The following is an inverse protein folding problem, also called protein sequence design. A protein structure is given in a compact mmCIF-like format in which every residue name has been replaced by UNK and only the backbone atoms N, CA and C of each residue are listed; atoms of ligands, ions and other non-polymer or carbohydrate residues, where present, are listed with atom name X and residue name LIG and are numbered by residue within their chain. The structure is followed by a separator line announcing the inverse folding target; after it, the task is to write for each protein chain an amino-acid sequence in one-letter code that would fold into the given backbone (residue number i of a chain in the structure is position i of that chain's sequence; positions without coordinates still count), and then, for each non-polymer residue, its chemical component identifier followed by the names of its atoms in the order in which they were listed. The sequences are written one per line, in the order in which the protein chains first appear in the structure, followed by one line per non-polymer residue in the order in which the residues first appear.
data_IF_024982076278
#
_entry.id   IF_024982076278
#
_cell.length_a   1.000
_cell.length_b   1.000
_cell.length_c   1.000
_cell.angle_alpha   90.00
_cell.angle_beta   90.00
_cell.angle_gamma   90.00
#
_symmetry.space_group_name_H-M   'P 1'
#
loop_
_entity.id
_entity.type
_entity.pdbx_description
1 polymer ?
#
# COMPACT_ATOMS: atom_id res chain seq x y z
N UNK A 1 32.52 78.16 -52.98
CA UNK A 1 32.47 76.80 -53.77
C UNK A 1 32.75 75.54 -53.09
N UNK A 2 32.03 74.55 -53.22
CA UNK A 2 31.92 73.03 -52.96
C UNK A 2 32.88 72.48 -51.89
N UNK A 3 32.36 71.42 -51.09
CA UNK A 3 31.31 70.20 -51.62
C UNK A 3 31.04 69.47 -50.41
N UNK A 4 29.93 69.27 -50.05
CA UNK A 4 29.00 68.36 -48.94
C UNK A 4 30.00 66.79 -49.07
N UNK A 5 30.00 66.37 -47.76
CA UNK A 5 29.60 65.10 -47.54
C UNK A 5 29.47 64.82 -45.71
N UNK A 6 28.47 64.13 -45.87
CA UNK A 6 28.40 63.60 -44.49
C UNK A 6 28.99 62.62 -43.84
N UNK A 7 29.32 62.10 -42.67
CA UNK A 7 29.47 60.89 -42.15
C UNK A 7 29.15 60.98 -40.69
N UNK A 8 27.52 60.51 -40.35
CA UNK A 8 27.40 59.77 -39.10
C UNK A 8 28.42 58.86 -38.52
N UNK A 9 29.16 59.21 -37.13
CA UNK A 9 29.87 58.70 -36.45
C UNK A 9 29.24 57.62 -35.59
N UNK A 10 28.58 56.28 -36.04
CA UNK A 10 27.62 55.81 -35.31
C UNK A 10 29.03 54.60 -34.59
N UNK A 11 28.95 54.65 -33.22
CA UNK A 11 29.85 53.69 -32.98
C UNK A 11 29.11 52.03 -32.98
N UNK A 12 30.16 51.82 -33.44
CA UNK A 12 29.98 49.61 -33.29
C UNK A 12 30.31 49.13 -32.28
N UNK A 13 30.12 49.91 -31.40
CA UNK A 13 29.93 48.48 -30.32
C UNK A 13 29.77 47.37 -30.52
N UNK A 14 30.56 46.16 -30.15
CA UNK A 14 30.28 44.87 -30.53
C UNK A 14 29.36 44.36 -29.71
N UNK A 15 28.18 44.15 -29.84
CA UNK A 15 27.63 42.80 -29.92
C UNK A 15 28.12 41.71 -30.28
N UNK A 16 29.04 41.52 -29.12
CA UNK A 16 29.15 39.90 -28.90
C UNK A 16 27.87 39.40 -28.16
N UNK A 17 27.19 39.08 -28.59
CA UNK A 17 26.40 37.90 -28.24
C UNK A 17 26.96 37.26 -27.26
N UNK A 18 26.70 37.08 -26.03
CA UNK A 18 27.20 35.85 -24.94
C UNK A 18 25.39 35.44 -25.71
N UNK A 19 26.17 34.32 -25.77
CA UNK A 19 24.82 33.32 -26.05
C UNK A 19 25.03 33.09 -24.70
N UNK A 20 23.89 33.46 -23.64
CA UNK A 20 23.99 33.26 -22.47
C UNK A 20 23.82 31.57 -21.78
N UNK A 21 23.83 30.53 -22.57
CA UNK A 21 24.28 29.48 -22.10
C UNK A 21 23.00 29.05 -21.77
N UNK A 22 21.97 28.76 -22.67
CA UNK A 22 20.65 28.16 -22.30
C UNK A 22 21.35 26.86 -21.79
N UNK A 23 20.82 26.62 -20.36
CA UNK A 23 21.24 25.41 -19.40
C UNK A 23 20.27 24.26 -20.15
N UNK A 24 20.72 23.72 -20.88
CA UNK A 24 19.97 22.35 -21.62
C UNK A 24 20.00 21.43 -20.40
N UNK A 25 19.30 21.64 -19.71
CA UNK A 25 18.76 20.92 -18.43
C UNK A 25 18.43 19.37 -19.23
N UNK A 26 18.74 18.54 -19.58
CA UNK A 26 18.23 17.25 -20.39
C UNK A 26 17.63 16.75 -18.97
N UNK A 27 16.73 16.94 -18.79
CA UNK A 27 15.80 16.06 -18.37
C UNK A 27 15.66 14.68 -18.47
N UNK A 28 15.18 14.00 -17.93
CA UNK A 28 15.19 12.39 -18.13
C UNK A 28 13.39 12.28 -18.76
N UNK A 29 12.92 11.79 -19.66
CA UNK A 29 12.02 11.74 -20.43
C UNK A 29 10.57 11.39 -19.98
N UNK A 30 11.23 10.05 -18.81
CA UNK A 30 10.50 8.74 -17.88
C UNK A 30 9.87 9.72 -16.88
N UNK A 31 10.38 11.41 -16.35
CA UNK A 31 10.03 11.42 -14.82
C UNK A 31 8.19 11.70 -14.98
N UNK A 32 7.68 11.87 -16.12
CA UNK A 32 5.91 12.12 -16.12
C UNK A 32 5.47 10.62 -16.31
N UNK A 33 6.22 9.60 -15.86
CA UNK A 33 5.60 8.39 -15.33
C UNK A 33 5.37 8.11 -14.12
N UNK A 34 4.36 7.91 -13.43
CA UNK A 34 4.48 7.88 -12.17
C UNK A 34 4.38 6.75 -11.37
N UNK A 35 3.74 5.63 -12.37
CA UNK A 35 3.96 3.92 -11.90
C UNK A 35 4.89 3.49 -12.65
N UNK A 36 5.50 2.14 -11.99
CA UNK A 36 6.64 1.22 -12.27
C UNK A 36 6.16 -0.26 -11.53
N UNK A 37 6.84 -1.09 -12.34
CA UNK A 37 6.31 -2.19 -12.48
C UNK A 37 7.75 -3.25 -11.89
N UNK A 38 7.45 -4.00 -11.71
CA UNK A 38 8.60 -5.32 -10.76
C UNK A 38 8.93 -6.45 -11.68
N UNK A 39 9.78 -6.85 -11.83
CA UNK A 39 10.52 -8.41 -12.48
C UNK A 39 10.69 -8.77 -11.04
N UNK A 40 10.93 -10.07 -10.57
CA UNK A 40 10.82 -10.70 -9.43
C UNK A 40 10.54 -9.64 -8.25
N UNK A 41 11.73 -10.22 -7.18
CA UNK A 41 12.09 -9.39 -6.24
C UNK A 41 11.97 -8.04 -6.07
N UNK A 42 12.92 -7.39 -6.94
CA UNK A 42 14.02 -6.46 -6.90
C UNK A 42 14.58 -5.58 -7.64
N UNK A 43 13.77 -5.52 -8.80
CA UNK A 43 14.21 -5.16 -10.27
C UNK A 43 12.98 -4.45 -10.56
N UNK A 44 12.84 -2.84 -10.47
CA UNK A 44 11.81 -2.19 -10.67
C UNK A 44 12.03 -1.46 -12.12
N UNK A 45 11.15 -1.40 -13.20
CA UNK A 45 11.34 -0.51 -14.31
C UNK A 45 9.98 0.35 -14.58
N UNK A 46 10.60 1.24 -15.56
CA UNK A 46 9.51 2.19 -16.36
C UNK A 46 9.89 1.82 -17.45
N UNK A 47 8.63 2.09 -18.65
CA UNK A 47 8.68 2.19 -20.03
C UNK A 47 8.10 3.79 -20.85
N UNK A 48 9.02 4.32 -21.38
CA UNK A 48 8.12 4.92 -22.18
C UNK A 48 8.14 4.75 -24.03
N UNK A 49 6.93 4.77 -24.39
CA UNK A 49 6.36 4.13 -25.49
C UNK A 49 7.22 4.48 -27.18
N UNK A 50 7.23 5.98 -27.08
CA UNK A 50 7.68 6.80 -27.57
C UNK A 50 8.83 7.98 -27.07
N UNK A 51 9.66 8.18 -27.81
CA UNK A 51 10.92 7.17 -28.47
C UNK A 51 11.00 5.92 -27.00
N UNK A 52 11.04 5.09 -27.81
CA UNK A 52 11.16 3.76 -26.54
C UNK A 52 12.39 3.97 -25.49
N UNK A 53 12.13 3.81 -25.17
CA UNK A 53 13.24 3.99 -23.43
C UNK A 53 12.70 3.24 -22.32
N UNK A 54 13.50 2.71 -21.61
CA UNK A 54 13.31 2.16 -20.12
C UNK A 54 14.50 2.79 -19.10
N UNK A 55 14.12 2.89 -17.74
CA UNK A 55 14.62 3.43 -16.92
C UNK A 55 14.53 1.77 -15.74
N UNK A 56 15.59 0.90 -16.05
CA UNK A 56 15.74 0.13 -14.43
C UNK A 56 16.15 0.67 -13.16
N UNK A 57 15.84 0.04 -12.01
CA UNK A 57 16.50 0.08 -10.66
C UNK A 57 16.31 -1.23 -10.46
N UNK A 58 17.66 -2.06 -9.98
CA UNK A 58 18.11 -3.18 -9.45
C UNK A 58 18.68 -2.62 -8.13
N UNK A 59 17.67 -3.67 -7.27
CA UNK A 59 18.50 -3.65 -5.79
C UNK A 59 19.12 -5.05 -5.28
N UNK A 60 19.84 -5.33 -4.63
CA UNK A 60 20.68 -6.48 -4.26
C UNK A 60 21.51 -5.89 -2.64
N UNK A 61 21.51 -5.36 -2.05
CA UNK A 61 22.07 -5.01 -0.82
C UNK A 61 21.53 -3.86 -0.15
N UNK A 62 21.55 -3.98 1.15
CA UNK A 62 20.79 -5.11 1.75
C UNK A 62 20.06 -6.13 1.00
N UNK A 63 19.76 -6.92 1.38
CA UNK A 63 19.18 -7.68 0.73
C UNK A 63 17.13 -7.43 1.16
N UNK A 64 16.49 -6.90 0.49
CA UNK A 64 15.41 -6.55 0.93
C UNK A 64 14.28 -6.95 -0.07
N UNK A 65 13.31 -7.89 -0.23
CA UNK A 65 12.20 -8.32 -0.90
C UNK A 65 11.34 -7.29 -1.13
N UNK A 66 10.61 -7.50 -2.37
CA UNK A 66 9.15 -6.48 -2.31
C UNK A 66 8.34 -7.12 -0.73
N UNK A 67 8.14 -8.50 -0.36
CA UNK A 67 7.69 -9.25 0.96
C UNK A 67 8.48 -8.06 2.38
N UNK A 68 9.70 -7.80 2.13
CA UNK A 68 10.51 -7.09 3.26
C UNK A 68 9.81 -6.04 3.80
N UNK A 69 9.78 -5.20 2.55
CA UNK A 69 9.13 -4.05 2.76
C UNK A 69 7.79 -4.01 3.41
N UNK A 70 7.01 -4.79 2.46
CA UNK A 70 5.42 -4.96 3.42
C UNK A 70 5.75 -5.04 4.97
N UNK A 71 5.94 -6.16 5.13
CA UNK A 71 7.03 -6.85 6.64
C UNK A 71 7.43 -5.65 7.15
N UNK A 72 8.47 -4.65 6.92
CA UNK A 72 8.19 -3.55 7.45
C UNK A 72 7.63 -2.60 8.17
N UNK A 73 6.15 -2.50 7.08
CA UNK A 73 5.23 -2.00 7.46
C UNK A 73 4.25 -1.93 7.99
N UNK A 74 4.17 -3.49 8.30
CA UNK A 74 3.13 -4.47 9.49
C UNK A 74 3.74 -4.04 10.33
N UNK A 75 5.12 -3.67 10.58
CA UNK A 75 6.00 -3.92 12.10
C UNK A 75 5.93 -2.60 12.16
N UNK A 76 5.70 -1.75 11.61
CA UNK A 76 5.34 -0.30 12.67
C UNK A 76 3.86 0.62 12.61
N UNK A 77 3.53 0.60 13.85
CA UNK A 77 2.06 0.89 14.48
C UNK A 77 1.59 2.07 13.04
N UNK A 78 2.50 3.06 12.79
CA UNK A 78 2.00 4.41 12.02
C UNK A 78 1.98 3.84 10.45
N UNK A 79 1.98 2.67 9.67
CA UNK A 79 2.08 2.10 9.01
C UNK A 79 2.69 2.58 7.52
N UNK A 80 3.76 3.24 7.77
CA UNK A 80 5.39 3.68 7.28
C UNK A 80 6.42 3.26 7.29
N UNK A 81 7.18 2.70 6.67
CA UNK A 81 8.45 2.02 6.65
C UNK A 81 9.04 2.69 5.70
N UNK A 82 10.49 3.44 5.69
CA UNK A 82 11.58 3.64 5.07
C UNK A 82 12.34 3.40 5.47
N UNK A 83 13.08 2.73 4.26
CA UNK A 83 14.58 2.37 3.91
C UNK A 83 15.42 3.19 3.10
N UNK A 84 16.47 3.58 3.18
CA UNK A 84 17.30 3.97 2.31
C UNK A 84 18.63 3.51 1.86
N UNK A 85 18.63 3.17 0.51
CA UNK A 85 19.96 2.91 -0.44
C UNK A 85 20.76 3.77 -0.43
N UNK A 86 22.36 3.46 -0.70
CA UNK A 86 23.24 4.43 -1.41
C UNK A 86 23.19 3.39 -3.06
N UNK A 87 23.10 4.28 -3.98
CA UNK A 87 23.48 3.84 -5.10
C UNK A 87 24.86 3.60 -5.08
N UNK A 88 25.18 2.26 -5.59
CA UNK A 88 26.74 1.72 -6.16
C UNK A 88 26.39 1.47 -7.64
N UNK A 89 27.60 0.67 -8.12
CA UNK A 89 27.85 -0.26 -9.60
C UNK A 89 27.45 -1.33 -9.46
N UNK A 90 27.14 -2.32 -8.38
CA UNK A 90 27.58 -3.69 -8.16
C UNK A 90 25.75 -4.60 -7.26
N UNK A 91 25.61 -3.37 -6.36
CA UNK A 91 24.41 -3.98 -5.45
C UNK A 91 22.52 -2.95 -5.72
N UNK A 92 23.39 -1.76 -5.82
CA UNK A 92 21.85 -0.92 -6.23
C UNK A 92 22.15 0.25 -7.30
N UNK A 93 21.96 -0.53 -8.70
CA UNK A 93 22.23 0.34 -9.75
C UNK A 93 20.89 0.88 -10.40
N UNK A 94 21.05 1.90 -11.40
CA UNK A 94 20.04 2.42 -12.33
C UNK A 94 20.47 2.33 -13.86
N UNK A 95 19.84 1.73 -14.56
CA UNK A 95 20.20 1.71 -15.46
C UNK A 95 18.98 2.47 -16.66
N UNK A 96 20.01 3.59 -17.63
CA UNK A 96 18.83 3.88 -18.66
C UNK A 96 19.01 3.12 -19.84
N UNK A 97 18.30 3.25 -21.19
CA UNK A 97 18.18 2.71 -22.11
C UNK A 97 17.42 3.06 -23.09
N UNK A 98 17.79 3.80 -24.17
CA UNK A 98 17.22 3.75 -25.34
C UNK A 98 16.86 2.86 -26.58
N UNK A 99 16.35 2.57 -27.37
CA UNK A 99 15.79 1.10 -28.31
C UNK A 99 15.70 2.07 -29.54
N UNK A 100 16.35 0.99 -30.52
CA UNK A 100 16.23 1.36 -32.62
C UNK A 100 14.89 0.33 -32.53
N UNK A 101 13.92 0.36 -31.64
CA UNK A 101 12.45 -0.62 -31.59
C UNK A 101 11.18 0.14 -31.70
N UNK A 102 10.35 -0.25 -32.23
CA UNK A 102 9.05 0.24 -32.10
C UNK A 102 8.12 -0.49 -30.30
N UNK A 103 7.99 0.22 -29.68
CA UNK A 103 7.15 -0.10 -28.57
C UNK A 103 6.14 -1.21 -29.05
N UNK A 104 5.89 -2.92 -28.09
CA UNK A 104 4.83 -3.50 -28.23
C UNK A 104 4.55 -4.29 -26.91
N UNK A 105 3.92 -4.20 -26.22
CA UNK A 105 3.48 -4.93 -24.99
C UNK A 105 3.93 -6.32 -25.33
N UNK A 106 4.61 -7.34 -26.06
CA UNK A 106 5.19 -8.58 -26.40
C UNK A 106 6.83 -8.26 -26.11
N UNK A 107 7.41 -7.25 -26.48
CA UNK A 107 8.61 -6.69 -26.15
C UNK A 107 8.96 -5.78 -25.40
N UNK A 108 8.19 -5.39 -24.45
CA UNK A 108 8.41 -4.45 -23.31
C UNK A 108 8.38 -5.41 -22.06
N UNK A 109 7.55 -7.02 -21.68
CA UNK A 109 7.62 -8.11 -21.19
C UNK A 109 8.71 -8.96 -21.91
N UNK A 110 9.90 -9.12 -22.41
CA UNK A 110 10.67 -9.84 -23.02
C UNK A 110 12.11 -8.92 -22.46
N UNK A 111 12.15 -8.01 -22.36
CA UNK A 111 13.12 -6.89 -22.31
C UNK A 111 13.40 -7.03 -20.54
N UNK A 112 12.65 -7.01 -19.72
CA UNK A 112 13.11 -6.44 -18.27
C UNK A 112 13.03 -7.84 -16.92
N UNK A 113 12.10 -8.65 -17.53
CA UNK A 113 12.44 -9.90 -17.03
C UNK A 113 13.35 -10.92 -18.11
N UNK A 114 13.89 -10.64 -18.86
CA UNK A 114 14.63 -11.61 -19.82
C UNK A 114 15.64 -11.00 -20.08
N UNK A 115 16.69 -11.62 -20.34
CA UNK A 115 18.47 -11.25 -21.66
C UNK A 115 17.25 -10.02 -22.49
N UNK A 116 18.03 -9.08 -22.38
CA UNK A 116 17.98 -8.16 -24.19
C UNK A 116 17.56 -8.95 -25.08
N UNK A 117 16.69 -9.26 -26.06
CA UNK A 117 16.64 -10.40 -27.47
C UNK A 117 17.62 -9.71 -28.28
N UNK A 118 18.05 -10.79 -29.12
CA UNK A 118 19.83 -10.41 -29.63
C UNK A 118 19.13 -9.39 -31.06
N UNK A 119 18.09 -9.65 -31.44
CA UNK A 119 17.09 -8.57 -32.72
C UNK A 119 16.86 -6.93 -32.07
N UNK A 120 17.03 -6.61 -30.81
CA UNK A 120 16.79 -5.24 -30.25
C UNK A 120 18.00 -4.78 -30.18
N UNK A 121 18.14 -3.39 -30.94
CA UNK A 121 19.39 -2.71 -30.87
C UNK A 121 19.33 -1.48 -29.88
N UNK A 122 19.84 -1.33 -28.95
CA UNK A 122 20.32 -0.45 -27.93
C UNK A 122 20.77 0.94 -28.75
N UNK A 123 20.10 1.74 -28.55
CA UNK A 123 21.00 3.25 -29.47
C UNK A 123 21.45 3.93 -27.98
N UNK A 124 21.31 4.06 -26.71
CA UNK A 124 21.90 4.42 -25.83
C UNK A 124 21.84 3.51 -24.70
N UNK A 125 23.02 3.67 -23.67
CA UNK A 125 22.82 2.67 -22.55
C UNK A 125 23.65 4.17 -21.60
N UNK A 126 23.06 3.80 -20.19
CA UNK A 126 23.81 4.98 -19.16
C UNK A 126 23.30 4.20 -18.16
N UNK A 127 24.33 3.67 -17.01
CA UNK A 127 24.47 3.85 -15.48
C UNK A 127 24.60 4.97 -14.77
N UNK A 128 24.20 4.45 -12.97
CA UNK A 128 24.77 5.72 -12.23
C UNK A 128 26.06 5.69 -12.09
N UNK A 129 26.68 6.80 -11.71
CA UNK A 129 28.12 6.78 -11.19
C UNK A 129 27.98 6.22 -9.84
N UNK A 130 28.99 5.54 -9.39
CA UNK A 130 28.94 5.05 -8.60
C UNK A 130 29.19 5.37 -6.41
N UNK A 131 29.91 7.03 -6.68
CA UNK A 131 30.23 7.67 -5.88
C UNK A 131 29.29 8.83 -5.57
N UNK A 132 28.38 8.67 -6.05
CA UNK A 132 27.06 9.28 -4.91
C UNK A 132 25.40 9.18 -5.53
N UNK A 133 24.38 9.36 -4.78
CA UNK A 133 22.86 9.29 -5.18
C UNK A 133 22.63 8.24 -4.28
N UNK A 134 20.88 8.13 -3.91
CA UNK A 134 20.29 7.45 -2.67
C UNK A 134 19.08 6.99 -3.21
N UNK A 135 18.67 5.90 -2.75
CA UNK A 135 17.32 5.24 -3.24
C UNK A 135 16.90 5.35 -2.19
N UNK A 136 15.56 6.32 -1.57
CA UNK A 136 14.99 6.22 -0.69
C UNK A 136 13.36 5.33 -1.08
N UNK A 137 13.07 4.24 -0.41
CA UNK A 137 11.51 3.74 -0.44
C UNK A 137 10.96 3.46 0.38
N UNK A 138 9.71 4.09 0.39
CA UNK A 138 8.21 4.01 1.48
C UNK A 138 7.80 3.72 1.06
N UNK A 139 7.36 2.43 1.92
CA UNK A 139 6.24 1.50 1.77
C UNK A 139 5.51 2.19 2.89
N UNK A 140 4.20 2.24 2.26
CA UNK A 140 2.58 2.57 3.38
C UNK A 140 1.58 1.76 3.10
N UNK A 141 1.07 1.14 3.88
CA UNK A 141 -0.85 0.78 3.41
C UNK A 141 -1.77 2.36 3.79
N UNK A 142 -2.71 1.43 2.74
CA UNK A 142 -4.10 2.24 3.44
C UNK A 142 -5.15 1.51 3.82
N UNK A 143 -5.44 1.60 4.65
CA UNK A 143 -6.39 1.18 5.08
C UNK A 143 -8.08 1.71 5.17
N UNK A 144 -8.18 2.90 4.66
CA UNK A 144 -9.29 4.22 4.42
C UNK A 144 -10.08 3.34 3.40
N UNK A 145 -9.93 2.44 2.51
CA UNK A 145 -10.02 2.04 0.95
C UNK A 145 -10.84 0.45 1.28
N UNK A 146 -10.05 -0.04 2.75
CA UNK A 146 -10.38 -1.54 3.31
C UNK A 146 -11.49 -1.01 4.03
N UNK A 147 -12.22 -2.04 3.44
CA UNK A 147 -13.33 -3.08 4.58
C UNK A 147 -13.04 -4.08 5.10
N UNK A 148 -13.48 -4.49 6.25
CA UNK A 148 -13.15 -5.83 7.15
C UNK A 148 -13.64 -7.01 5.94
N UNK A 149 -14.23 -6.71 4.88
CA UNK A 149 -15.56 -7.55 4.34
C UNK A 149 -16.46 -8.71 5.31
N UNK A 150 -16.39 -7.84 6.25
CA UNK A 150 -17.62 -9.17 7.24
C UNK A 150 -19.09 -8.92 6.55
N UNK A 151 -19.47 -7.45 5.84
CA UNK A 151 -20.80 -7.96 4.88
C UNK A 151 -21.62 -7.02 5.43
N UNK A 152 -21.29 -5.85 6.40
CA UNK A 152 -21.19 -4.58 7.23
C UNK A 152 -20.45 -3.71 6.10
N UNK A 153 -21.35 -2.64 4.95
CA UNK A 153 -20.37 -1.66 4.69
C UNK A 153 -19.95 -0.62 5.66
N UNK A 154 -18.62 -0.66 6.01
CA UNK A 154 -18.18 0.72 6.45
C UNK A 154 -18.76 2.09 7.18
N UNK A 155 -19.37 2.28 6.04
CA UNK A 155 -20.54 3.52 6.35
C UNK A 155 -21.40 3.20 7.13
N UNK A 156 -22.14 1.89 7.65
CA UNK A 156 -22.80 1.85 8.61
C UNK A 156 -21.99 1.07 10.04
N UNK A 157 -20.82 1.39 9.85
CA UNK A 157 -20.37 1.20 11.18
C UNK A 157 -20.14 2.77 11.90
N UNK A 158 -20.56 3.39 11.30
CA UNK A 158 -20.37 4.41 11.68
C UNK A 158 -21.54 5.08 13.38
N UNK A 159 -21.16 3.94 14.21
CA UNK A 159 -22.36 3.29 15.36
C UNK A 159 -22.39 5.14 16.13
N UNK A 160 -21.79 6.05 15.79
CA UNK A 160 -21.96 7.43 16.62
C UNK A 160 -22.27 8.51 15.05
N UNK A 161 -22.55 7.95 13.90
CA UNK A 161 -23.43 9.46 13.01
C UNK A 161 -22.15 10.01 12.62
N UNK A 162 -20.51 10.25 12.84
CA UNK A 162 -20.19 11.87 13.37
C UNK A 162 -19.35 11.37 11.55
N UNK A 163 -19.37 10.77 10.58
CA UNK A 163 -18.62 10.83 9.78
C UNK A 163 -17.30 10.39 9.62
N UNK A 164 -17.21 9.70 10.72
CA UNK A 164 -15.34 9.34 11.18
C UNK A 164 -15.37 7.96 11.96
N UNK A 165 -15.68 7.00 10.78
CA UNK A 165 -15.67 5.63 11.23
C UNK A 165 -14.30 5.08 11.74
N UNK A 166 -13.12 5.88 11.51
CA UNK A 166 -12.02 5.79 12.52
C UNK A 166 -12.27 5.59 13.74
N UNK A 167 -12.83 6.32 14.64
CA UNK A 167 -13.56 6.60 16.02
C UNK A 167 -14.55 5.82 17.05
N UNK A 168 -14.85 4.64 15.92
CA UNK A 168 -15.96 3.33 16.14
C UNK A 168 -15.10 2.50 16.84
N UNK A 169 -15.08 1.63 17.32
CA UNK A 169 -14.11 0.88 18.03
C UNK A 169 -14.69 0.11 19.73
N UNK A 170 -15.94 -0.78 19.42
CA UNK A 170 -16.92 -1.37 20.39
C UNK A 170 -16.25 -1.82 21.06
N UNK A 171 -15.29 -2.78 21.06
CA UNK A 171 -14.20 -3.65 21.98
C UNK A 171 -13.15 -3.04 22.69
N UNK A 172 -12.74 -1.87 22.29
CA UNK A 172 -12.26 -0.84 22.65
C UNK A 172 -10.45 -1.56 22.32
N UNK A 173 -10.37 -2.78 21.62
CA UNK A 173 -8.75 -3.35 21.15
C UNK A 173 -8.06 -2.64 20.40
N UNK A 174 -8.04 -1.30 19.57
CA UNK A 174 -7.67 -0.34 18.89
C UNK A 174 -8.00 -0.53 17.60
N UNK A 175 -8.79 -1.63 16.91
CA UNK A 175 -9.21 -1.63 15.01
C UNK A 175 -10.51 -1.20 15.63
N UNK A 176 -10.74 -0.30 14.63
CA UNK A 176 -11.91 0.23 14.16
C UNK A 176 -12.76 -0.61 13.62
N UNK A 177 -14.20 -0.26 14.25
CA UNK A 177 -15.22 -1.66 13.58
C UNK A 177 -15.12 -1.94 12.10
N UNK A 178 -15.05 -1.02 11.31
CA UNK A 178 -14.99 -1.13 9.88
C UNK A 178 -14.11 -2.17 9.20
N UNK A 179 -12.69 -2.42 10.44
CA UNK A 179 -11.56 -3.16 10.04
C UNK A 179 -11.24 -4.08 10.65
N UNK A 180 -12.29 -4.23 11.76
CA UNK A 180 -12.60 -5.56 12.63
C UNK A 180 -13.25 -6.83 12.22
N UNK A 181 -12.57 -7.97 12.06
CA UNK A 181 -13.77 -9.10 11.51
C UNK A 181 -14.70 -9.34 13.25
N UNK A 182 -14.34 -9.24 14.42
CA UNK A 182 -15.04 -9.29 15.19
C UNK A 182 -15.13 -8.31 16.13
N UNK A 183 -15.91 -7.25 16.00
CA UNK A 183 -16.23 -5.51 16.15
C UNK A 183 -16.89 -5.49 17.76
N UNK A 184 -17.44 -6.69 18.59
CA UNK A 184 -17.22 -6.42 20.18
C UNK A 184 -16.22 -7.01 20.93
N UNK A 185 -15.58 -7.85 20.21
CA UNK A 185 -14.29 -8.97 20.14
C UNK A 185 -14.70 -10.10 21.09
N UNK A 186 -15.96 -10.87 21.19
CA UNK A 186 -16.99 -11.84 22.00
C UNK A 186 -16.06 -13.13 21.83
N UNK A 187 -15.05 -13.18 20.03
CA UNK A 187 -14.45 -14.56 19.42
C UNK A 187 -15.36 -15.26 18.67
N UNK A 188 -16.70 -14.24 18.28
CA UNK A 188 -17.72 -14.76 17.33
C UNK A 188 -17.63 -13.61 15.89
N UNK A 189 -16.93 -13.96 15.42
CA UNK A 189 -17.36 -13.29 13.68
C UNK A 189 -18.35 -12.93 13.34
N UNK A 190 -17.96 -11.08 13.53
CA UNK A 190 -19.69 -9.82 12.87
C UNK A 190 -20.26 -11.09 12.00
N UNK A 191 -19.50 -11.57 10.78
CA UNK A 191 -20.15 -12.59 9.72
C UNK A 191 -21.15 -13.29 10.11
N UNK A 192 -21.09 -13.87 11.27
CA UNK A 192 -20.94 -15.00 11.43
C UNK A 192 -22.44 -14.75 12.87
N UNK A 193 -22.61 -13.71 12.71
CA UNK A 193 -23.61 -13.16 14.02
C UNK A 193 -25.09 -12.10 13.96
N UNK A 194 -25.45 -13.24 12.04
CA UNK A 194 -26.87 -12.63 11.47
C UNK A 194 -26.96 -11.16 11.62
N UNK A 195 -25.75 -10.27 11.50
CA UNK A 195 -26.15 -8.58 11.23
C UNK A 195 -27.37 -8.60 9.63
N UNK A 196 -27.74 -9.21 8.86
CA UNK A 196 -28.82 -8.88 7.82
C UNK A 196 -28.42 -7.94 7.57
N UNK A 197 -27.67 -7.72 6.73
CA UNK A 197 -27.18 -6.44 6.18
C UNK A 197 -28.09 -6.72 4.75
N UNK A 198 -28.65 -5.25 4.48
CA UNK A 198 -29.61 -5.44 3.25
C UNK A 198 -30.16 -3.99 2.74
N UNK A 199 -29.94 -3.45 1.55
CA UNK A 199 -29.50 -2.13 0.92
C UNK A 199 -31.02 -1.49 0.90
N UNK A 200 -32.10 -2.18 1.42
CA UNK A 200 -32.97 -1.77 1.72
C UNK A 200 -33.39 -1.50 3.06
N UNK A 201 -32.93 -2.06 4.32
CA UNK A 201 -33.19 -2.43 5.76
C UNK A 201 -31.90 -2.05 6.25
N UNK A 202 -30.94 -1.72 5.50
CA UNK A 202 -29.54 -1.28 6.86
C UNK A 202 -29.36 -2.39 7.08
N UNK A 203 -29.14 -2.67 8.72
CA UNK A 203 -29.20 -3.25 9.79
C UNK A 203 -29.64 -3.22 10.66
N UNK A 204 -31.19 -2.94 10.52
CA UNK A 204 -32.79 -2.89 11.32
C UNK A 204 -33.05 -4.15 11.47
N UNK A 205 -32.43 -5.34 10.67
CA UNK A 205 -33.20 -6.58 11.01
C UNK A 205 -31.47 -8.03 11.76
N UNK A 206 -30.57 -6.90 11.87
CA UNK A 206 -29.53 -7.60 12.82
C UNK A 206 -30.48 -8.53 13.87
N UNK A 207 -29.72 -9.82 14.06
CA UNK A 207 -29.81 -10.07 15.51
C UNK A 207 -29.87 -9.71 16.56
N UNK A 208 -30.34 -9.97 17.65
CA UNK A 208 -30.64 -9.27 19.08
C UNK A 208 -31.18 -10.16 20.01
N UNK A 209 -30.78 -11.18 20.26
CA UNK A 209 -30.68 -12.09 20.95
C UNK A 209 -31.72 -12.32 22.19
N UNK A 210 -31.32 -11.30 23.48
CA UNK A 210 -31.81 -10.97 23.97
C UNK A 210 -32.55 -9.91 24.58
N UNK A 211 -32.88 -9.60 23.10
CA UNK A 211 -34.00 -8.01 23.08
C UNK A 211 -33.70 -7.30 23.92
N UNK A 212 -32.79 -6.56 24.26
CA UNK A 212 -32.10 -5.02 24.80
C UNK A 212 -31.90 -4.22 23.98
N UNK A 213 -31.68 -4.32 22.66
CA UNK A 213 -31.52 -3.89 21.75
C UNK A 213 -29.88 -2.98 21.41
N UNK A 214 -28.82 -3.90 21.65
CA UNK A 214 -27.82 -4.56 20.66
C UNK A 214 -27.79 -5.09 20.10
N UNK A 215 -27.25 -5.08 18.89
CA UNK A 215 -27.39 -6.05 18.18
C UNK A 215 -26.17 -6.95 18.91
N UNK A 216 -26.41 -8.19 18.00
CA UNK A 216 -25.21 -9.48 18.85
C UNK A 216 -24.02 -9.06 18.13
N UNK A 217 -23.40 -8.93 16.56
CA UNK A 217 -22.52 -7.95 16.74
C UNK A 217 -21.86 -7.02 17.07
N UNK A 218 -22.30 -6.48 18.20
CA UNK A 218 -22.00 -5.11 19.13
C UNK A 218 -22.19 -5.70 20.59
N UNK A 219 -22.22 -6.80 20.49
CA UNK A 219 -22.93 -7.30 22.49
C UNK A 219 -22.32 -8.41 22.94
N UNK A 220 -21.13 -8.12 24.20
CA UNK A 220 -20.50 -9.42 24.04
C UNK A 220 -20.89 -10.53 25.20
N UNK A 221 -22.26 -10.14 25.59
CA UNK A 221 -23.56 -11.25 26.35
C UNK A 221 -24.40 -11.41 25.43
N UNK A 222 -24.00 -11.97 24.43
CA UNK A 222 -25.46 -12.16 23.10
C UNK A 222 -26.69 -12.26 23.90
N UNK A 223 -27.14 -13.38 24.49
CA UNK A 223 -28.06 -14.34 25.24
C UNK A 223 -28.45 -13.64 27.04
N UNK A 224 -27.72 -12.42 27.40
CA UNK A 224 -27.94 -11.50 28.35
C UNK A 224 -27.80 -12.43 29.75
N UNK A 225 -27.16 -13.54 29.53
CA UNK A 225 -27.51 -14.56 31.16
C UNK A 225 -26.15 -14.21 32.05
N UNK A 226 -25.78 -13.04 31.38
CA UNK A 226 -24.56 -12.61 32.49
C UNK A 226 -22.77 -13.29 32.32
N UNK A 227 -23.39 -14.54 31.78
CA UNK A 227 -21.61 -14.96 31.13
C UNK A 227 -21.40 -14.03 29.57
N UNK A 228 -20.20 -13.55 28.98
CA UNK A 228 -19.56 -13.58 28.16
C UNK A 228 -19.72 -14.45 26.99
N UNK A 229 -20.15 -14.14 25.41
CA UNK A 229 -20.13 -15.23 25.01
C UNK A 229 -18.90 -15.79 24.73
N UNK A 230 -17.50 -14.98 24.75
CA UNK A 230 -16.67 -15.47 24.73
C UNK A 230 -15.91 -16.40 25.44
N UNK A 231 -16.39 -16.57 27.04
CA UNK A 231 -16.43 -17.26 28.12
C UNK A 231 -17.45 -18.49 27.93
N UNK A 232 -18.27 -18.75 26.84
CA UNK A 232 -18.58 -19.78 27.07
C UNK A 232 -18.61 -21.21 26.18
N UNK A 233 -17.07 -21.57 26.09
CA UNK A 233 -16.49 -22.38 25.34
C UNK A 233 -16.30 -24.30 26.04
N UNK A 234 -17.89 -24.49 25.92
CA UNK A 234 -18.27 -25.52 27.42
C UNK A 234 -17.48 -26.88 27.01
N UNK A 235 -17.33 -26.92 25.44
CA UNK A 235 -16.34 -28.49 24.96
C UNK A 235 -14.83 -27.90 24.79
N UNK A 236 -14.63 -27.00 24.46
CA UNK A 236 -13.41 -26.72 23.70
C UNK A 236 -13.01 -25.20 23.70
N UNK A 237 -12.07 -24.81 24.36
CA UNK A 237 -11.56 -24.05 24.43
C UNK A 237 -10.46 -23.17 23.71
N UNK A 238 -10.95 -22.90 22.24
CA UNK A 238 -10.47 -23.05 20.56
C UNK A 238 -10.82 -21.90 20.09
N UNK A 239 -11.37 -20.75 21.19
CA UNK A 239 -11.15 -19.34 20.77
C UNK A 239 -12.47 -19.11 19.62
N UNK A 240 -13.54 -20.04 19.63
CA UNK A 240 -14.89 -20.45 18.96
C UNK A 240 -16.21 -20.92 19.63
N UNK A 241 -16.94 -19.88 20.10
CA UNK A 241 -17.88 -20.01 20.91
C UNK A 241 -18.91 -20.93 19.83
N UNK A 242 -19.23 -20.70 18.62
CA UNK A 242 -19.90 -20.91 17.30
C UNK A 242 -20.47 -22.46 17.50
N UNK A 243 -19.23 -22.73 18.14
CA UNK A 243 -18.93 -24.60 18.01
C UNK A 243 -18.89 -25.15 19.05
N UNK A 244 -19.52 -24.57 20.47
CA UNK A 244 -19.68 -24.91 21.78
C UNK A 244 -21.49 -25.14 21.52
N UNK A 245 -22.01 -26.77 22.10
CA UNK A 245 -23.36 -26.63 22.48
C UNK A 245 -23.48 -27.44 23.17
N UNK A 246 -23.87 -27.48 24.37
CA UNK A 246 -24.59 -28.27 25.63
C UNK A 246 -25.91 -28.93 25.44
N UNK A 247 -26.42 -28.47 24.89
CA UNK A 247 -28.05 -28.90 24.19
C UNK A 247 -27.96 -28.67 22.25
N UNK A 248 -27.99 -29.68 21.97
CA UNK A 248 -28.08 -30.10 20.47
C UNK A 248 -28.89 -28.70 19.81
N UNK A 249 -28.76 -27.72 19.13
CA UNK A 249 -28.99 -27.14 17.94
C UNK A 249 -29.39 -25.55 18.52
N UNK A 250 -28.87 -25.33 18.99
CA UNK A 250 -28.26 -23.65 19.59
C UNK A 250 -26.97 -23.57 20.10
N UNK A 251 -26.22 -23.24 19.92
CA UNK A 251 -24.73 -22.03 20.47
C UNK A 251 -24.95 -22.02 22.10
N UNK A 252 -24.03 -22.22 22.78
CA UNK A 252 -24.43 -21.88 24.00
C UNK A 252 -24.19 -20.65 24.07
N UNK A 253 -23.52 -19.54 23.58
CA UNK A 253 -23.95 -18.45 23.58
C UNK A 253 -25.36 -17.27 23.09
N UNK A 254 -25.92 -18.19 22.38
CA UNK A 254 -27.49 -17.60 22.01
C UNK A 254 -28.51 -18.68 23.36
N UNK A 255 -27.97 -19.25 24.29
CA UNK A 255 -28.81 -20.23 25.24
C UNK A 255 -28.70 -19.93 26.57
N UNK A 256 -29.51 -18.54 27.05
CA UNK A 256 -29.20 -18.07 28.25
C UNK A 256 -29.77 -18.93 29.03
N UNK A 257 -29.83 -20.14 29.36
CA UNK A 257 -30.36 -21.17 29.99
C UNK A 257 -28.99 -21.94 30.20
N UNK A 258 -28.00 -21.42 29.98
CA UNK A 258 -26.19 -22.47 29.95
C UNK A 258 -25.40 -21.09 30.55
N UNK A 259 -25.34 -20.77 31.44
CA UNK A 259 -24.65 -20.11 32.39
C UNK A 259 -23.25 -20.45 32.72
N UNK A 260 -22.50 -21.90 32.29
CA UNK A 260 -21.31 -22.09 32.55
C UNK A 260 -20.09 -21.37 32.15
N UNK A 261 -19.33 -21.24 32.36
CA UNK A 261 -18.22 -20.18 32.04
C UNK A 261 -17.35 -20.83 32.13
N UNK A 262 -16.55 -20.63 30.64
CA UNK A 262 -14.85 -21.18 30.60
C UNK A 262 -14.57 -20.04 30.18
N UNK A 263 -13.71 -19.16 31.50
CA UNK A 263 -13.00 -17.91 30.67
C UNK A 263 -11.68 -17.94 29.70
N UNK A 264 -12.24 -17.35 28.84
CA UNK A 264 -11.44 -16.87 27.39
C UNK A 264 -9.69 -16.98 27.96
N UNK A 265 -8.51 -16.97 26.47
CA UNK A 265 -7.38 -16.65 27.23
C UNK A 265 -6.66 -15.97 25.85
N UNK A 266 -7.70 -15.62 24.92
CA UNK A 266 -7.00 -14.78 23.72
C UNK A 266 -8.24 -14.36 23.43
N UNK A 267 -8.26 -13.33 22.73
CA UNK A 267 -9.30 -12.59 21.42
C UNK A 267 -8.62 -13.67 20.14
N UNK A 268 -9.65 -13.67 19.09
CA UNK A 268 -8.99 -14.25 17.74
C UNK A 268 -8.09 -13.73 17.17
N UNK A 269 -7.70 -14.36 16.05
CA UNK A 269 -6.75 -13.61 14.73
C UNK A 269 -7.87 -12.44 13.82
N UNK A 270 -7.65 -11.35 14.24
CA UNK A 270 -8.33 -10.58 13.41
C UNK A 270 -7.59 -10.80 11.62
N UNK A 271 -7.93 -10.81 10.37
CA UNK A 271 -7.99 -10.56 9.33
C UNK A 271 -7.86 -9.27 8.37
N UNK A 272 -7.29 -8.25 8.75
CA UNK A 272 -7.55 -7.13 7.41
C UNK A 272 -6.58 -6.80 6.38
N UNK A 273 -7.62 -6.98 5.33
CA UNK A 273 -6.71 -6.83 3.93
C UNK A 273 -6.39 -5.28 3.79
N UNK A 274 -4.98 -4.94 3.16
CA UNK A 274 -4.77 -3.93 3.31
C UNK A 274 -4.32 -3.71 1.58
N UNK A 275 -4.30 -2.55 0.92
CA UNK A 275 -3.53 -2.39 -0.12
C UNK A 275 -2.32 -1.38 -0.15
N UNK A 276 -0.71 -2.56 -0.24
CA UNK A 276 0.60 -1.80 -0.44
C UNK A 276 1.21 -0.91 -1.18
N UNK A 277 1.56 0.07 -0.95
CA UNK A 277 1.86 1.11 -2.03
C UNK A 277 3.42 1.26 -1.66
N UNK A 278 4.28 1.02 -2.86
CA UNK A 278 5.63 1.10 -2.68
C UNK A 278 6.17 2.11 -3.35
N UNK A 279 6.30 3.73 -2.76
CA UNK A 279 6.63 4.86 -3.93
C UNK A 279 8.92 4.57 -3.55
N UNK A 280 9.03 4.99 -4.75
CA UNK A 280 10.53 5.26 -4.75
C UNK A 280 11.47 6.63 -5.38
N UNK A 281 12.02 6.90 -4.03
CA UNK A 281 12.41 8.56 -4.61
C UNK A 281 14.28 8.41 -4.78
N UNK A 282 15.13 8.74 -5.96
CA UNK A 282 16.13 8.92 -5.89
C UNK A 282 16.83 10.15 -6.36
N UNK A 283 17.69 10.39 -5.42
CA UNK A 283 18.00 11.81 -4.95
C UNK A 283 19.62 12.11 -5.65
N UNK A 284 20.19 12.57 -5.84
CA UNK A 284 21.82 13.81 -6.08
C UNK A 284 22.17 12.51 -7.14
N UNK A 285 21.67 12.10 -7.87
CA UNK A 285 22.53 10.71 -9.05
C UNK A 285 22.94 11.58 -10.29
N UNK A 286 23.51 10.64 -10.83
CA UNK A 286 24.16 10.78 -12.24
C UNK A 286 24.16 9.94 -12.72
N UNK A 287 23.34 10.13 -14.31
CA UNK A 287 23.71 9.23 -15.50
C UNK A 287 23.90 9.80 -16.78
N UNK A 288 25.23 9.57 -16.91
CA UNK A 288 26.44 10.09 -17.67
C UNK A 288 25.74 10.30 -19.32
N UNK A 289 26.09 11.62 -19.66
CA UNK A 289 26.11 13.01 -19.11
C UNK A 289 25.01 13.71 -17.98
N UNK A 290 24.10 12.93 -17.81
CA UNK A 290 22.80 13.83 -16.78
C UNK A 290 23.42 13.59 -15.49
N UNK A 291 23.00 14.82 -15.28
CA UNK A 291 22.78 14.91 -13.63
C UNK A 291 21.41 15.30 -12.98
N UNK A 292 21.00 14.98 -12.02
CA UNK A 292 20.00 15.09 -11.23
C UNK A 292 19.93 14.99 -9.75
N UNK A 293 19.20 16.12 -9.23
CA UNK A 293 18.94 16.23 -7.79
C UNK A 293 18.16 15.21 -7.02
N UNK A 294 17.07 15.24 -8.33
CA UNK A 294 15.76 14.21 -7.94
C UNK A 294 14.99 13.60 -8.94
N UNK A 295 15.00 12.43 -8.48
CA UNK A 295 14.20 11.74 -9.44
C UNK A 295 12.72 11.25 -8.59
N UNK A 296 11.41 11.52 -8.64
CA UNK A 296 10.01 10.62 -8.30
C UNK A 296 10.41 9.53 -9.38
N UNK A 297 11.08 7.85 -8.61
CA UNK A 297 10.79 7.38 -9.69
C UNK A 297 9.52 6.14 -9.01
N UNK A 298 8.01 6.86 -9.06
CA UNK A 298 7.21 6.95 -8.97
C UNK A 298 6.54 5.58 -8.18
N UNK A 299 5.39 5.31 -8.28
CA UNK A 299 5.19 4.11 -7.30
C UNK A 299 4.74 2.75 -8.00
N UNK A 300 4.57 1.87 -7.10
CA UNK A 300 4.45 0.23 -7.48
C UNK A 300 3.32 -0.27 -6.19
N UNK A 301 1.77 -0.84 -6.69
CA UNK A 301 0.84 -1.04 -5.82
C UNK A 301 0.89 -2.82 -6.09
N UNK A 302 1.71 -3.58 -5.20
CA UNK A 302 2.47 -4.97 -5.24
C UNK A 302 0.56 -5.52 -5.64
N UNK A 303 0.92 -6.53 -6.70
CA UNK A 303 -0.36 -7.71 -6.20
C UNK A 303 -0.37 -9.29 -6.62
N UNK A 304 -0.76 -9.70 -5.63
CA UNK A 304 -2.32 -9.70 -5.06
C UNK A 304 -1.92 -8.22 -3.70
N UNK A 305 -3.17 -7.96 -3.39
CA UNK A 305 -3.40 -6.90 -2.20
C UNK A 305 -2.62 -8.38 -1.18
N UNK A 306 -2.35 -7.98 0.58
CA UNK A 306 -1.90 -8.81 1.33
C UNK A 306 -2.59 -8.63 2.15
N UNK A 307 -2.36 -9.86 3.01
CA UNK A 307 -3.63 -9.73 4.48
C UNK A 307 -2.37 -9.28 5.41
N UNK A 308 -2.87 -8.37 6.40
CA UNK A 308 -2.52 -8.73 7.90
C UNK A 308 -2.88 -9.09 8.70
N UNK A 309 -2.62 -9.95 9.61
CA UNK A 309 -2.95 -10.91 10.73
C UNK A 309 -2.74 -9.73 11.77
N UNK A 310 -3.68 -9.51 12.76
CA UNK A 310 -3.09 -8.75 14.02
C UNK A 310 -4.86 -9.95 14.75
N UNK A 311 -3.67 -10.02 16.38
CA UNK A 311 -4.35 -10.35 17.38
C UNK A 311 -3.96 -9.30 18.74
N UNK A 312 -5.61 -9.12 19.19
CA UNK A 312 -5.48 -7.99 19.90
C UNK A 312 -4.41 -8.33 21.41
N UNK A 313 -4.48 -7.05 22.34
CA UNK A 313 -3.77 -7.87 23.26
C UNK A 313 -4.29 -8.22 24.23
N UNK A 314 -4.71 -9.17 24.63
CA UNK A 314 -5.71 -10.02 25.62
C UNK A 314 -5.52 -9.04 27.21
N UNK A 315 -6.07 -8.49 27.74
CA UNK A 315 -5.76 -7.94 28.76
C UNK A 315 -6.67 -8.28 29.82
#
# INVERSE_FOLDING_TARGET
MRKILYLSVIAVLGFVSCDDGDLITTNLTLDDITEFQNCGDLVFYKLQEVPFESLSLSLSSPSNSVSDFIEGALENENGNYEVTYELTNSSNTILYRSYAATYTDELADELFCNDVPANIVITSESQNDPSQGTIKITTSFDDTDGDDNDGIPAELEDINEDGNYDNDDTDQDGIPNYLDDDDDGDNVPTTEENHNYSSTNGLSNAQDTDSDGTPDYLDTDDDGDSVLTRDEENQSQDQNPINDETEEGTPDYLNPSVQSTVAATAYREHTIEQTFTIHVEISNFILYPLSQDSLDYGTLTPSPTEERKITPDFN
#
